data_IF_507150444770
#
_entry.id   IF_507150444770
#
_cell.length_a   1.000
_cell.length_b   1.000
_cell.length_c   1.000
_cell.angle_alpha   90.00
_cell.angle_beta   90.00
_cell.angle_gamma   90.00
#
_symmetry.space_group_name_H-M   'P 1'
#
loop_
_entity.id
_entity.type
_entity.pdbx_description
1 polymer ?
#
# COMPACT_ATOMS: atom_id res chain seq x y z
N UNK A 1 -14.57 -2.08 -27.16
CA UNK A 1 -14.17 -3.11 -26.12
C UNK A 1 -12.96 -3.41 -26.24
N UNK A 2 -12.71 -3.89 -25.55
CA UNK A 2 -10.76 -4.30 -25.53
C UNK A 2 -11.59 -5.80 -26.52
N UNK A 3 -10.12 -5.93 -26.76
CA UNK A 3 -9.51 -6.93 -27.94
C UNK A 3 -9.84 -8.57 -27.34
N UNK A 4 -9.48 -8.86 -26.10
CA UNK A 4 -9.77 -9.93 -25.32
C UNK A 4 -11.00 -9.92 -24.52
N UNK A 5 -12.12 -9.44 -24.75
CA UNK A 5 -13.70 -9.27 -24.88
C UNK A 5 -14.12 -10.67 -25.86
N UNK A 6 -14.44 -11.75 -25.24
CA UNK A 6 -15.48 -12.99 -25.66
C UNK A 6 -17.16 -12.34 -26.01
N UNK A 7 -17.80 -12.27 -26.47
CA UNK A 7 -19.21 -12.28 -26.66
C UNK A 7 -19.81 -13.53 -26.59
N UNK A 8 -20.87 -14.13 -25.38
CA UNK A 8 -21.59 -14.74 -24.75
C UNK A 8 -22.54 -14.45 -25.14
N UNK A 9 -23.58 -14.89 -26.02
CA UNK A 9 -25.05 -14.85 -26.23
C UNK A 9 -25.75 -15.80 -26.37
N UNK A 10 -26.75 -15.95 -24.69
CA UNK A 10 -27.42 -16.25 -24.56
C UNK A 10 -28.66 -16.49 -25.24
N UNK A 11 -29.17 -17.59 -25.69
CA UNK A 11 -30.48 -17.37 -26.92
C UNK A 11 -31.31 -18.33 -26.33
N UNK A 12 -32.34 -18.11 -25.15
CA UNK A 12 -32.93 -18.83 -24.56
C UNK A 12 -34.22 -19.72 -25.64
N UNK A 13 -34.50 -20.75 -25.74
CA UNK A 13 -35.24 -21.13 -26.18
C UNK A 13 -36.51 -22.24 -25.64
N UNK A 14 -37.74 -21.83 -25.14
CA UNK A 14 -38.50 -22.45 -24.59
C UNK A 14 -39.02 -23.91 -25.02
N UNK A 15 -38.59 -24.60 -24.55
CA UNK A 15 -38.64 -26.23 -24.62
C UNK A 15 -39.90 -26.87 -23.12
N UNK A 16 -40.86 -27.17 -23.25
CA UNK A 16 -41.48 -27.55 -22.44
C UNK A 16 -41.38 -26.99 -20.91
N UNK A 17 -41.59 -25.67 -20.91
CA UNK A 17 -41.69 -24.55 -19.86
C UNK A 17 -39.83 -24.63 -19.14
N UNK A 18 -39.11 -25.19 -19.63
CA UNK A 18 -37.67 -25.43 -19.33
C UNK A 18 -36.64 -24.31 -20.07
N UNK A 19 -36.47 -23.82 -19.71
CA UNK A 19 -35.19 -22.57 -20.42
C UNK A 19 -33.97 -23.43 -20.72
N UNK A 20 -33.39 -23.76 -21.55
CA UNK A 20 -32.47 -24.62 -22.00
C UNK A 20 -31.07 -23.77 -22.15
N UNK A 21 -29.95 -23.69 -21.97
CA UNK A 21 -28.85 -22.79 -22.31
C UNK A 21 -28.37 -23.60 -23.41
N UNK A 22 -27.73 -22.69 -24.15
CA UNK A 22 -26.97 -22.83 -25.13
C UNK A 22 -25.94 -22.05 -25.66
N UNK A 23 -24.53 -22.01 -24.69
CA UNK A 23 -24.05 -21.06 -25.59
C UNK A 23 -23.17 -21.06 -26.99
N UNK A 24 -24.01 -20.37 -27.41
CA UNK A 24 -23.87 -19.65 -28.92
C UNK A 24 -22.65 -18.99 -29.03
N UNK A 25 -21.17 -19.42 -28.97
CA UNK A 25 -20.30 -18.44 -29.71
C UNK A 25 -20.20 -18.57 -31.22
N UNK A 26 -20.17 -17.68 -31.95
CA UNK A 26 -20.10 -16.82 -33.42
C UNK A 26 -18.99 -17.28 -34.01
N UNK A 27 -18.14 -17.91 -33.26
CA UNK A 27 -16.58 -18.41 -33.85
C UNK A 27 -15.77 -17.45 -33.94
N UNK A 28 -16.13 -16.14 -34.27
CA UNK A 28 -15.31 -14.38 -34.72
C UNK A 28 -14.46 -14.15 -33.66
N UNK A 29 -14.91 -14.72 -32.20
CA UNK A 29 -13.84 -14.44 -30.72
C UNK A 29 -13.81 -15.45 -30.38
N UNK A 30 -12.36 -16.26 -30.72
CA UNK A 30 -11.96 -17.37 -30.49
C UNK A 30 -11.34 -17.22 -28.69
N UNK A 31 -11.62 -17.69 -27.85
CA UNK A 31 -11.11 -17.62 -26.54
C UNK A 31 -10.38 -17.67 -26.24
N UNK A 32 -9.31 -17.22 -25.48
CA UNK A 32 -7.22 -16.95 -25.34
C UNK A 32 -7.30 -19.28 -24.57
N UNK A 33 -7.02 -19.66 -24.72
CA UNK A 33 -7.04 -21.33 -24.30
C UNK A 33 -6.07 -20.67 -23.25
N UNK A 34 -4.72 -20.16 -23.06
CA UNK A 34 -4.36 -19.67 -22.14
C UNK A 34 -3.62 -18.54 -21.96
N UNK A 35 -3.66 -17.36 -20.92
CA UNK A 35 -3.02 -16.13 -20.69
C UNK A 35 -1.22 -16.33 -20.52
N UNK A 36 -0.86 -16.84 -21.37
CA UNK A 36 1.13 -17.13 -21.62
C UNK A 36 2.10 -16.43 -20.69
N UNK A 37 2.02 -16.30 -20.04
CA UNK A 37 2.71 -15.35 -19.02
C UNK A 37 2.74 -15.96 -17.23
N UNK A 38 3.35 -16.64 -16.84
CA UNK A 38 2.76 -17.11 -15.15
C UNK A 38 3.50 -15.78 -14.84
N UNK A 39 2.88 -15.02 -13.73
CA UNK A 39 2.74 -13.64 -12.73
C UNK A 39 4.25 -13.68 -12.58
N UNK A 40 5.40 -15.06 -11.85
CA UNK A 40 6.66 -15.19 -11.71
C UNK A 40 7.30 -14.73 -12.85
N UNK A 41 7.03 -15.25 -14.00
CA UNK A 41 8.01 -14.71 -15.15
C UNK A 41 7.95 -13.12 -15.29
N UNK A 42 6.40 -12.43 -15.27
CA UNK A 42 6.44 -11.11 -15.51
C UNK A 42 7.27 -10.67 -14.03
N UNK A 43 7.49 -10.94 -13.29
CA UNK A 43 8.86 -10.26 -11.99
C UNK A 43 9.82 -10.55 -11.97
N UNK A 44 9.97 -11.07 -13.24
CA UNK A 44 11.85 -11.91 -12.93
C UNK A 44 12.72 -10.37 -13.00
N UNK A 45 12.52 -9.30 -13.46
CA UNK A 45 12.92 -8.37 -13.79
C UNK A 45 13.21 -7.57 -12.93
N UNK A 46 11.95 -6.94 -11.69
CA UNK A 46 11.66 -6.25 -10.84
C UNK A 46 12.76 -7.59 -9.60
N UNK A 47 12.27 -8.39 -9.62
CA UNK A 47 12.93 -9.70 -8.34
C UNK A 47 14.89 -9.57 -8.58
N UNK A 48 15.03 -9.78 -9.78
CA UNK A 48 16.27 -9.64 -10.32
C UNK A 48 17.19 -8.18 -10.28
N UNK A 49 16.21 -7.24 -10.19
CA UNK A 49 16.95 -5.77 -9.55
C UNK A 49 16.65 -5.94 -8.30
N UNK A 50 15.62 -5.57 -7.29
CA UNK A 50 15.71 -5.97 -5.74
C UNK A 50 16.53 -6.79 -4.88
N UNK A 51 16.89 -8.08 -6.02
CA UNK A 51 18.08 -8.83 -5.25
C UNK A 51 19.29 -7.83 -5.08
N UNK A 52 19.78 -7.33 -6.37
CA UNK A 52 20.96 -6.81 -6.54
C UNK A 52 20.86 -5.41 -5.78
N UNK A 53 20.08 -4.68 -5.91
CA UNK A 53 19.81 -3.39 -4.55
C UNK A 53 20.05 -4.31 -3.11
N UNK A 54 19.73 -4.76 -2.94
CA UNK A 54 19.61 -6.13 -1.47
C UNK A 54 20.98 -6.54 -1.08
N UNK A 55 21.76 -6.75 -2.50
CA UNK A 55 23.36 -7.03 -1.93
C UNK A 55 23.57 -5.95 -1.53
N UNK A 56 23.85 -5.04 -2.53
CA UNK A 56 24.44 -3.50 -2.18
C UNK A 56 24.37 -2.62 -1.22
N UNK A 57 22.87 -3.25 -0.25
CA UNK A 57 22.66 -2.44 0.61
C UNK A 57 23.30 -3.35 2.01
N UNK A 58 23.07 -5.10 1.56
CA UNK A 58 24.05 -5.58 3.20
C UNK A 58 25.44 -4.98 2.69
N UNK A 59 25.92 -4.81 1.79
CA UNK A 59 27.30 -4.80 1.15
C UNK A 59 27.77 -3.65 2.11
N UNK A 60 27.15 -2.20 1.74
CA UNK A 60 26.82 -1.10 2.24
C UNK A 60 26.68 -1.04 3.96
N UNK A 61 25.51 -1.53 4.61
CA UNK A 61 25.80 -1.67 6.32
C UNK A 61 27.10 -2.53 6.43
N UNK A 62 27.44 -3.61 6.18
CA UNK A 62 28.99 -3.85 6.55
C UNK A 62 30.03 -3.26 7.10
N UNK A 63 29.74 -2.44 6.20
CA UNK A 63 30.93 -1.34 6.03
C UNK A 63 30.72 -0.46 6.92
N UNK A 64 29.52 0.18 7.20
CA UNK A 64 29.29 1.22 8.28
C UNK A 64 29.74 1.23 9.42
N UNK A 65 29.92 2.64 9.86
CA UNK A 65 30.17 2.27 11.28
C UNK A 65 29.51 2.33 12.05
N UNK A 66 28.83 1.45 13.06
CA UNK A 66 27.67 1.37 13.44
C UNK A 66 27.45 2.40 15.30
N UNK A 67 28.12 2.93 15.20
CA UNK A 67 28.41 4.20 16.02
C UNK A 67 27.73 3.65 17.51
N UNK A 68 27.72 1.89 17.92
CA UNK A 68 26.95 1.44 19.24
C UNK A 68 25.03 1.20 18.69
N UNK A 69 24.98 1.85 17.86
CA UNK A 69 23.89 1.12 16.77
C UNK A 69 23.17 -0.24 16.97
N UNK A 70 22.07 -0.48 17.59
CA UNK A 70 21.73 -2.16 17.70
C UNK A 70 20.84 -2.84 17.23
N UNK A 71 20.17 -1.46 15.45
CA UNK A 71 19.42 -2.13 14.68
C UNK A 71 19.84 -3.46 14.39
N UNK A 72 19.18 -4.64 13.99
CA UNK A 72 19.69 -5.55 13.38
C UNK A 72 20.16 -4.63 11.66
N UNK A 73 21.47 -5.65 10.86
CA UNK A 73 21.90 -5.39 9.94
C UNK A 73 20.88 -5.37 8.78
N UNK A 74 20.08 -6.08 9.46
CA UNK A 74 18.60 -6.70 8.01
C UNK A 74 17.84 -5.44 7.76
N UNK A 75 17.17 -4.80 9.23
CA UNK A 75 16.86 -3.97 9.02
C UNK A 75 17.32 -2.73 8.56
N UNK A 76 18.64 -1.79 9.31
CA UNK A 76 19.49 -1.56 8.51
C UNK A 76 19.49 -1.44 6.31
N UNK A 77 20.01 -2.31 6.52
CA UNK A 77 19.45 -2.56 4.77
C UNK A 77 18.45 -2.44 3.92
N UNK A 78 17.04 -2.70 5.14
CA UNK A 78 15.91 -2.72 4.72
C UNK A 78 15.54 -1.08 4.39
N UNK A 79 15.99 -0.07 5.59
CA UNK A 79 15.73 1.33 5.28
C UNK A 79 17.05 1.44 4.49
N UNK A 80 17.62 1.19 3.95
CA UNK A 80 18.59 2.08 2.89
C UNK A 80 17.81 1.73 1.31
N UNK A 81 17.34 0.46 1.16
CA UNK A 81 16.68 0.17 0.49
C UNK A 81 15.20 1.10 -0.42
N UNK A 82 14.75 1.03 0.90
CA UNK A 82 13.52 2.14 0.74
C UNK A 82 13.72 3.75 0.92
N UNK A 83 14.71 4.06 1.21
CA UNK A 83 15.79 5.41 0.69
C UNK A 83 15.92 5.65 -0.61
N UNK A 84 16.03 4.54 -1.28
CA UNK A 84 16.39 4.72 -2.60
C UNK A 84 15.28 4.78 -3.98
N UNK A 85 14.14 3.88 -3.17
CA UNK A 85 13.41 3.81 -4.15
C UNK A 85 12.19 4.86 -3.78
N UNK A 86 12.15 5.94 -2.51
CA UNK A 86 11.13 6.67 -2.04
C UNK A 86 11.84 8.10 -2.52
N UNK A 87 13.11 8.14 -3.00
CA UNK A 87 13.80 9.35 -2.55
C UNK A 87 13.01 10.47 -3.74
N UNK A 88 12.65 9.94 -4.83
CA UNK A 88 11.85 11.35 -5.67
C UNK A 88 10.64 11.72 -5.50
N UNK A 89 9.83 10.82 -4.95
CA UNK A 89 8.22 11.41 -4.60
C UNK A 89 8.25 11.52 -2.93
N UNK A 90 9.09 11.16 -2.27
CA UNK A 90 8.71 11.06 -0.54
C UNK A 90 10.36 11.52 0.28
N UNK A 91 10.84 12.55 0.10
CA UNK A 91 12.31 13.03 0.16
C UNK A 91 11.59 14.18 0.50
N UNK A 92 10.50 15.21 0.20
CA UNK A 92 10.53 16.43 1.14
C UNK A 92 10.47 16.48 2.81
N UNK A 93 10.60 17.61 3.34
CA UNK A 93 10.92 17.82 4.50
C UNK A 93 9.74 16.81 5.88
N UNK A 94 8.18 17.12 5.01
CA UNK A 94 7.64 16.59 5.79
C UNK A 94 7.74 14.91 5.78
N UNK A 95 7.87 14.58 4.56
CA UNK A 95 8.06 12.81 4.53
C UNK A 95 9.18 12.37 5.44
N UNK A 96 10.37 13.58 5.46
CA UNK A 96 11.83 13.61 6.57
C UNK A 96 10.89 12.75 7.67
N UNK A 97 10.30 13.34 8.32
CA UNK A 97 9.66 13.51 9.63
C UNK A 97 9.15 12.28 9.75
N UNK A 98 7.94 11.77 8.75
CA UNK A 98 7.40 10.39 8.46
C UNK A 98 8.22 8.99 8.49
N UNK A 99 9.41 9.47 7.34
CA UNK A 99 10.07 7.94 6.91
C UNK A 99 11.82 8.35 7.36
N UNK A 100 11.92 9.52 8.31
CA UNK A 100 13.47 9.35 8.45
C UNK A 100 13.72 10.39 7.28
N UNK A 101 15.56 10.39 7.37
CA UNK A 101 16.50 11.55 6.56
C UNK A 101 16.88 10.07 5.36
N UNK A 102 16.95 10.74 4.53
CA UNK A 102 18.05 9.88 3.52
C UNK A 102 19.41 9.72 3.44
N UNK A 103 20.13 8.38 3.15
CA UNK A 103 21.07 8.64 3.17
C UNK A 103 21.81 9.13 1.87
N UNK A 104 22.03 10.46 1.93
CA UNK A 104 22.83 10.75 0.73
C UNK A 104 23.97 10.21 0.18
N UNK A 105 25.13 9.25 1.00
CA UNK A 105 26.05 8.51 -0.04
C UNK A 105 25.81 7.66 -0.41
N UNK A 106 24.83 6.83 0.10
CA UNK A 106 23.94 5.35 -0.18
C UNK A 106 23.38 6.04 -1.58
N UNK A 107 22.30 6.51 -1.54
CA UNK A 107 21.36 7.06 -2.50
C UNK A 107 22.94 7.47 -3.60
N UNK A 108 23.53 8.34 -3.69
CA UNK A 108 24.46 8.86 -4.52
C UNK A 108 25.00 7.87 -5.38
N UNK A 109 25.43 6.35 -4.71
CA UNK A 109 26.40 5.27 -4.91
C UNK A 109 25.42 4.74 -5.92
N UNK A 110 24.28 4.37 -5.75
CA UNK A 110 23.45 3.50 -6.36
C UNK A 110 23.10 3.99 -7.26
N UNK A 111 22.34 5.54 -7.26
CA UNK A 111 21.89 6.38 -8.71
C UNK A 111 23.12 6.42 -9.97
N UNK A 112 24.20 6.80 -9.22
CA UNK A 112 25.42 6.19 -10.36
C UNK A 112 25.47 5.65 -10.62
N UNK A 113 25.88 3.95 -10.23
CA UNK A 113 25.93 2.77 -10.46
C UNK A 113 25.03 2.39 -11.45
N UNK A 114 23.33 2.19 -11.04
CA UNK A 114 22.39 2.03 -11.47
C UNK A 114 21.70 2.85 -12.97
N UNK A 115 22.81 3.66 -13.02
CA UNK A 115 21.75 5.20 -13.96
C UNK A 115 20.05 5.56 -13.38
N UNK A 116 20.10 6.09 -12.23
CA UNK A 116 18.98 6.08 -11.86
C UNK A 116 18.24 7.46 -11.79
N UNK A 117 17.70 8.12 -12.37
CA UNK A 117 17.42 9.78 -12.49
C UNK A 117 15.80 9.75 -12.61
N UNK A 118 15.16 8.79 -12.12
CA UNK A 118 13.58 8.88 -11.83
C UNK A 118 13.20 7.98 -11.43
N UNK A 119 11.97 7.76 -11.14
CA UNK A 119 11.00 6.33 -10.34
C UNK A 119 10.72 5.66 -11.69
N UNK A 120 10.71 6.01 -13.09
CA UNK A 120 10.65 5.77 -14.31
C UNK A 120 12.08 4.33 -14.60
N UNK A 121 12.83 4.50 -14.25
CA UNK A 121 14.15 3.64 -13.77
C UNK A 121 14.10 2.40 -13.35
N UNK A 122 12.82 2.28 -12.52
CA UNK A 122 12.55 0.92 -11.19
C UNK A 122 12.06 0.03 -12.11
N UNK A 123 12.40 -1.25 -12.06
CA UNK A 123 11.82 -2.26 -13.09
C UNK A 123 10.23 -2.33 -12.29
N UNK A 124 9.03 -2.69 -12.47
CA UNK A 124 7.59 -2.52 -12.20
C UNK A 124 7.29 -3.96 -11.38
N UNK A 125 6.55 -3.91 -10.30
CA UNK A 125 5.97 -5.12 -9.72
C UNK A 125 4.58 -5.09 -10.01
N UNK A 126 4.38 -6.49 -10.53
CA UNK A 126 3.01 -7.22 -10.81
C UNK A 126 2.24 -7.74 -9.38
N UNK A 127 1.34 -7.17 -9.14
CA UNK A 127 0.27 -8.03 -8.29
C UNK A 127 0.26 -9.31 -8.67
N UNK A 128 0.59 -10.32 -8.05
CA UNK A 128 0.26 -11.71 -8.42
C UNK A 128 -1.01 -12.53 -8.22
N UNK A 129 -2.05 -11.36 -6.97
CA UNK A 129 -3.16 -12.32 -7.01
C UNK A 129 -4.51 -11.17 -8.00
N UNK A 130 -3.98 -9.84 -8.14
CA UNK A 130 -5.24 -9.42 -9.25
C UNK A 130 -4.37 -9.31 -10.25
N UNK A 131 -3.35 -9.03 -11.02
CA UNK A 131 -2.83 -9.39 -12.46
C UNK A 131 -2.27 -7.80 -12.60
N UNK A 132 -2.70 -6.34 -11.39
CA UNK A 132 -2.24 -5.39 -12.05
C UNK A 132 -1.14 -4.96 -10.82
N UNK A 133 -0.42 -3.84 -12.27
CA UNK A 133 0.90 -3.14 -11.43
C UNK A 133 0.68 -2.38 -10.23
N UNK A 134 1.55 -3.00 -9.14
CA UNK A 134 1.51 -2.26 -7.47
C UNK A 134 2.02 -1.04 -7.88
N UNK A 135 1.31 0.38 -6.68
CA UNK A 135 2.50 0.65 -6.40
C UNK A 135 3.11 0.28 -5.37
N UNK A 136 4.58 -0.02 -5.65
CA UNK A 136 5.64 -0.12 -5.51
C UNK A 136 6.73 0.73 -4.47
N UNK A 137 6.49 2.08 -4.90
CA UNK A 137 6.80 3.57 -4.64
C UNK A 137 5.84 3.69 -3.40
N UNK A 138 4.62 3.48 -3.22
CA UNK A 138 4.11 4.03 -2.19
C UNK A 138 4.31 3.07 -1.02
N UNK A 139 3.95 1.67 -1.45
CA UNK A 139 4.03 0.88 -0.25
C UNK A 139 5.55 0.36 0.14
N UNK A 140 6.49 1.13 -0.27
CA UNK A 140 8.19 1.26 0.11
C UNK A 140 8.32 2.56 0.87
N UNK A 141 7.14 3.45 0.79
CA UNK A 141 7.57 4.77 1.57
C UNK A 141 6.56 4.15 2.91
N UNK A 142 5.57 3.95 2.79
CA UNK A 142 4.67 3.74 3.97
C UNK A 142 5.42 2.62 4.61
N UNK A 143 6.38 1.88 4.15
CA UNK A 143 7.24 0.86 4.86
C UNK A 143 8.53 1.64 5.20
N UNK A 144 9.30 2.91 4.89
CA UNK A 144 10.35 3.16 5.65
C UNK A 144 9.71 3.84 6.89
N UNK A 145 8.18 4.18 6.89
CA UNK A 145 8.06 4.82 7.93
C UNK A 145 8.09 3.44 9.23
N UNK A 146 7.31 2.47 9.15
CA UNK A 146 7.29 1.78 9.77
C UNK A 146 8.73 1.03 10.18
N UNK A 147 9.68 1.04 9.31
CA UNK A 147 10.53 0.47 9.68
C UNK A 147 11.40 2.05 10.62
N UNK A 148 11.49 3.41 10.38
CA UNK A 148 12.16 4.23 11.08
C UNK A 148 11.91 4.81 12.26
N UNK A 149 10.23 4.78 12.48
CA UNK A 149 9.95 4.22 14.08
C UNK A 149 10.31 2.82 14.79
N UNK A 150 9.99 1.74 14.25
CA UNK A 150 10.18 0.61 14.43
C UNK A 150 9.69 0.26 15.74
N UNK A 151 8.62 0.43 15.57
CA UNK A 151 7.26 0.32 16.91
C UNK A 151 6.73 -1.38 16.94
N UNK A 152 6.24 -1.42 17.80
CA UNK A 152 5.35 -2.79 16.91
C UNK A 152 3.98 -2.80 16.28
N UNK A 153 4.36 -3.80 15.58
CA UNK A 153 3.59 -4.14 14.56
C UNK A 153 1.64 -3.64 14.17
N UNK A 154 0.87 -3.60 15.68
CA UNK A 154 -0.06 -3.48 15.70
C UNK A 154 -0.06 -2.61 16.89
N UNK A 155 0.79 -1.31 16.80
CA UNK A 155 0.94 0.23 17.17
C UNK A 155 0.40 1.09 16.51
N UNK A 156 -0.64 2.05 17.38
CA UNK A 156 -0.94 3.84 16.35
C UNK A 156 -0.12 4.59 16.86
N UNK A 157 0.50 5.14 15.52
CA UNK A 157 1.22 6.26 16.15
C UNK A 157 1.73 7.04 14.57
N UNK A 158 2.72 7.62 14.98
CA UNK A 158 3.93 8.23 13.86
C UNK A 158 3.83 7.56 12.09
N UNK A 159 4.19 6.14 12.91
CA UNK A 159 4.52 5.22 11.46
C UNK A 159 3.37 5.30 10.79
N UNK A 160 2.33 5.13 10.62
CA UNK A 160 0.88 5.43 10.51
C UNK A 160 0.62 5.83 9.01
N UNK A 161 1.10 7.41 9.49
CA UNK A 161 0.69 8.56 8.83
C UNK A 161 1.55 8.89 7.42
N UNK A 162 2.71 7.78 6.87
CA UNK A 162 3.11 7.30 5.65
C UNK A 162 2.37 6.64 4.70
N UNK A 163 1.35 6.00 5.12
CA UNK A 163 0.54 4.85 4.59
C UNK A 163 -0.91 4.92 4.88
N UNK A 164 -1.88 4.00 5.03
CA UNK A 164 -3.05 4.00 5.38
C UNK A 164 -3.62 5.16 6.25
N UNK A 165 -3.23 5.80 6.85
CA UNK A 165 -3.70 7.03 8.35
C UNK A 165 -3.78 8.19 7.27
N UNK A 166 -2.28 8.44 6.23
CA UNK A 166 -1.95 9.52 5.71
C UNK A 166 -2.92 9.58 4.73
N UNK A 167 -3.27 8.25 3.53
CA UNK A 167 -4.50 8.20 2.85
C UNK A 167 -5.79 8.71 3.40
N UNK A 168 -5.70 7.69 4.65
CA UNK A 168 -7.30 7.96 5.08
C UNK A 168 -7.28 9.63 5.25
N UNK A 169 -6.32 10.68 5.56
CA UNK A 169 -6.49 11.83 5.96
C UNK A 169 -6.48 12.69 4.52
N UNK A 170 -6.15 12.46 3.22
CA UNK A 170 -6.46 13.20 2.26
C UNK A 170 -7.72 12.40 2.03
N UNK A 171 -7.82 10.93 1.45
CA UNK A 171 -9.05 10.68 1.24
C UNK A 171 -10.53 11.52 1.87
N UNK A 172 -10.43 11.95 3.34
CA UNK A 172 -11.42 12.44 3.83
C UNK A 172 -11.43 13.66 3.08
N UNK A 173 -10.29 15.04 3.20
CA UNK A 173 -10.23 15.95 2.23
C UNK A 173 -10.93 15.98 0.57
N UNK A 174 -10.62 15.35 0.16
CA UNK A 174 -10.72 14.98 -1.06
C UNK A 174 -12.17 14.60 -1.26
N UNK A 175 -12.71 13.75 -0.21
CA UNK A 175 -14.59 13.05 -0.10
C UNK A 175 -15.41 14.79 0.47
N UNK A 176 -14.66 15.97 1.11
CA UNK A 176 -15.44 16.77 1.49
C UNK A 176 -15.09 18.04 0.18
N UNK A 177 -14.15 18.01 -0.47
CA UNK A 177 -13.59 19.24 -1.67
C UNK A 177 -15.08 18.17 -2.68
N UNK A 178 -15.32 17.10 -3.02
CA UNK A 178 -16.02 16.80 -3.70
C UNK A 178 -17.49 16.44 -3.53
N UNK A 179 -17.74 16.43 -2.25
CA UNK A 179 -19.16 16.79 -1.17
C UNK A 179 -20.66 17.15 -2.51
N UNK A 180 -20.56 18.09 -2.51
CA UNK A 180 -21.43 18.60 -3.88
C UNK A 180 -22.04 17.74 -4.74
N UNK A 181 -20.93 16.96 -5.80
CA UNK A 181 -20.86 15.67 -6.23
C UNK A 181 -22.10 14.62 -6.15
N UNK A 182 -22.04 14.18 -5.04
CA UNK A 182 -22.98 13.37 -4.12
C UNK A 182 -23.82 13.52 -3.66
N UNK A 183 -24.91 12.28 -3.30
CA UNK A 183 -26.09 12.88 -2.34
C UNK A 183 -25.70 13.70 -1.10
N UNK A 184 -24.68 12.83 -0.35
CA UNK A 184 -24.34 13.23 0.80
C UNK A 184 -22.94 12.88 1.10
N UNK A 185 -22.68 13.42 2.22
CA UNK A 185 -20.98 13.05 2.50
C UNK A 185 -20.29 11.67 3.06
N UNK A 186 -21.13 11.08 3.12
CA UNK A 186 -21.00 9.91 3.57
C UNK A 186 -20.93 8.86 2.46
N UNK A 187 -22.10 8.97 1.38
CA UNK A 187 -21.68 8.47 -0.10
C UNK A 187 -20.33 8.75 -0.86
N UNK A 188 -19.88 10.50 -0.41
CA UNK A 188 -18.46 10.89 -1.14
C UNK A 188 -17.38 10.06 -0.41
N UNK A 189 -17.20 9.87 1.00
CA UNK A 189 -16.29 9.02 1.75
C UNK A 189 -16.12 7.38 1.27
N UNK A 190 -17.65 7.11 1.33
CA UNK A 190 -17.29 5.76 0.58
C UNK A 190 -17.04 5.17 -0.61
N UNK A 191 -16.59 6.68 -1.76
CA UNK A 191 -16.48 6.60 -3.07
C UNK A 191 -15.09 6.76 -3.09
N UNK A 192 -14.51 7.90 -2.22
CA UNK A 192 -12.97 8.27 -2.24
C UNK A 192 -12.35 7.17 -1.30
N UNK A 193 -12.79 7.08 -0.22
CA UNK A 193 -11.53 6.09 0.95
C UNK A 193 -11.53 4.70 0.22
N UNK A 194 -10.16 4.21 -0.21
CA UNK A 194 -9.55 2.63 -0.62
C UNK A 194 -10.54 2.20 -1.87
N UNK A 195 -10.75 3.38 -2.78
CA UNK A 195 -11.56 2.94 -4.12
C UNK A 195 -10.84 4.45 -4.95
N UNK A 196 -11.21 3.84 -6.12
CA UNK A 196 -10.97 4.91 -7.34
C UNK A 196 -12.26 5.37 -7.71
N UNK A 197 -12.01 6.52 -7.15
CA UNK A 197 -13.85 7.43 -6.82
C UNK A 197 -14.03 7.56 -8.47
N UNK A 198 -15.49 7.02 -8.35
CA UNK A 198 -16.37 7.35 -10.01
C UNK A 198 -16.07 9.24 -9.83
N UNK A 199 -16.23 9.67 -9.01
CA UNK A 199 -16.06 11.43 -9.27
C UNK A 199 -14.96 12.13 -8.57
N UNK A 200 -14.54 13.27 -8.99
CA UNK A 200 -13.65 13.71 -8.16
C UNK A 200 -12.33 13.32 -8.07
N UNK A 201 -11.64 14.06 -7.63
CA UNK A 201 -10.18 13.29 -7.15
C UNK A 201 -10.17 12.76 -6.08
N UNK A 202 -9.55 11.25 -5.80
CA UNK A 202 -9.39 10.56 -4.79
C UNK A 202 -7.99 10.38 -5.04
N UNK A 203 -6.94 10.51 -3.40
CA UNK A 203 -5.98 10.43 -2.84
C UNK A 203 -5.48 9.23 -2.03
N UNK A 204 -6.93 8.51 -2.06
CA UNK A 204 -6.62 7.03 -1.42
C UNK A 204 -7.22 6.15 -2.36
N UNK A 205 -6.56 5.74 -3.24
CA UNK A 205 -7.17 4.75 -4.35
C UNK A 205 -7.05 3.15 -4.29
N UNK A 206 -7.86 2.73 -5.20
CA UNK A 206 -7.80 0.79 -4.49
C UNK A 206 -6.01 0.22 -4.34
N UNK A 207 -4.75 1.11 -5.21
CA UNK A 207 -3.93 0.97 -5.61
C UNK A 207 -3.19 1.53 -4.10
N UNK A 208 -3.04 2.08 -3.69
CA UNK A 208 -2.73 2.78 -2.10
C UNK A 208 -3.20 1.71 -1.06
N UNK A 209 -4.27 1.65 -0.87
CA UNK A 209 -5.11 0.71 -0.03
C UNK A 209 -4.25 -0.91 0.23
N UNK A 210 -3.93 -1.03 -1.48
CA UNK A 210 -3.05 -2.29 -1.17
C UNK A 210 -1.32 -2.22 -1.10
N UNK A 211 -1.45 -1.23 -1.24
CA UNK A 211 0.65 -0.76 -1.09
C UNK A 211 0.62 -0.66 0.50
N UNK A 212 -0.69 -0.08 0.78
CA UNK A 212 -0.10 -0.22 2.82
C UNK A 212 -0.42 -1.56 3.54
N UNK A 213 -1.54 -2.08 2.94
CA UNK A 213 -1.66 -3.61 3.62
C UNK A 213 -0.45 -4.04 3.72
N UNK A 214 -0.07 -4.30 2.56
CA UNK A 214 1.36 -5.33 1.70
C UNK A 214 2.63 -4.49 2.90
N UNK A 215 3.06 -3.14 3.01
CA UNK A 215 3.59 -2.57 3.57
C UNK A 215 3.84 -2.98 5.25
N UNK A 216 2.21 -3.27 5.50
CA UNK A 216 2.46 -3.54 7.19
C UNK A 216 2.77 -5.28 7.13
N UNK A 217 2.46 -6.00 6.48
CA UNK A 217 2.44 -7.14 5.89
C UNK A 217 4.01 -7.87 5.84
N UNK A 218 4.41 -6.87 5.11
CA UNK A 218 6.45 -7.26 5.11
C UNK A 218 7.03 -6.76 6.28
N UNK A 219 6.49 -5.92 6.69
CA UNK A 219 7.08 -5.06 8.27
C UNK A 219 7.14 -6.49 8.96
N UNK A 220 5.31 -6.59 9.16
CA UNK A 220 5.68 -7.87 10.12
C UNK A 220 6.59 -9.06 9.96
N UNK A 221 6.89 -9.69 8.94
CA UNK A 221 7.55 -10.66 8.55
C UNK A 221 8.85 -9.82 8.63
N UNK A 222 9.45 -8.87 8.50
CA UNK A 222 10.96 -8.23 8.79
C UNK A 222 10.76 -8.64 10.50
N UNK A 223 10.26 -8.21 11.24
CA UNK A 223 10.18 -8.27 12.96
C UNK A 223 10.02 -9.80 13.44
N UNK A 224 10.00 -10.53 12.72
CA UNK A 224 9.62 -11.43 12.98
C UNK A 224 10.88 -12.94 12.80
N UNK A 225 11.84 -11.91 11.86
CA UNK A 225 13.06 -13.09 11.38
C UNK A 225 14.07 -12.56 10.62
N UNK A 226 14.86 -13.10 10.50
CA UNK A 226 16.54 -12.15 9.79
C UNK A 226 16.39 -12.75 8.46
N UNK A 227 14.99 -12.66 7.67
CA UNK A 227 15.03 -12.22 6.53
C UNK A 227 15.51 -11.47 5.61
N UNK A 228 16.08 -11.44 4.58
CA UNK A 228 16.27 -9.80 3.88
C UNK A 228 15.33 -9.11 3.00
N UNK A 229 15.00 -7.89 2.55
CA UNK A 229 13.63 -7.43 2.28
C UNK A 229 13.21 -8.35 0.61
N UNK A 230 14.12 -8.31 -0.19
CA UNK A 230 14.00 -9.04 -0.79
C UNK A 230 13.83 -10.17 -0.58
N UNK A 231 13.60 -11.48 -0.30
CA UNK A 231 13.29 -12.33 0.37
C UNK A 231 11.86 -12.44 0.63
N UNK A 232 11.66 -12.03 1.41
CA UNK A 232 10.27 -11.27 1.71
C UNK A 232 9.71 -11.00 1.19
N UNK A 233 9.69 -10.20 0.14
CA UNK A 233 9.03 -9.71 -1.28
C UNK A 233 8.74 -10.53 -2.27
N UNK A 234 9.61 -11.17 -2.17
CA UNK A 234 9.75 -12.86 -3.73
C UNK A 234 8.61 -13.61 -2.73
N UNK A 235 9.06 -13.91 -1.25
CA UNK A 235 7.95 -14.83 -1.04
C UNK A 235 6.66 -14.21 -1.09
N UNK A 236 6.26 -12.97 -0.59
CA UNK A 236 5.06 -12.39 -0.89
C UNK A 236 4.36 -12.38 -1.65
N UNK A 237 5.08 -11.71 -3.12
CA UNK A 237 4.37 -11.84 -4.18
C UNK A 237 4.22 -13.60 -4.94
N UNK A 238 5.69 -13.68 -5.36
CA UNK A 238 5.86 -15.54 -5.64
C UNK A 238 5.23 -16.19 -5.48
N UNK A 239 4.88 -16.31 -3.99
CA UNK A 239 4.46 -17.51 -3.36
C UNK A 239 3.23 -17.11 -2.64
N UNK A 240 2.52 -16.47 -3.58
CA UNK A 240 1.04 -16.29 -2.91
C UNK A 240 0.73 -15.56 -1.43
N UNK A 241 1.70 -15.27 -0.96
CA UNK A 241 1.32 -14.51 0.49
C UNK A 241 0.43 -12.65 0.32
N UNK A 242 0.26 -12.73 -1.26
CA UNK A 242 -0.96 -11.80 -1.24
C UNK A 242 -2.03 -11.98 -1.27
N UNK A 243 -2.18 -12.95 -1.54
CA UNK A 243 -3.66 -13.37 -1.57
C UNK A 243 -4.92 -13.62 -0.17
N UNK A 244 -3.53 -13.43 1.02
CA UNK A 244 -4.27 -13.49 2.01
C UNK A 244 -3.84 -12.20 2.72
N UNK A 245 -3.96 -10.85 1.40
CA UNK A 245 -3.42 -9.67 2.08
C UNK A 245 -4.27 -8.96 3.21
N UNK A 246 -5.97 -9.12 2.88
CA UNK A 246 -6.63 -8.83 4.11
C UNK A 246 -6.47 -9.28 5.50
N UNK A 247 -6.47 -10.22 5.40
CA UNK A 247 -6.61 -11.62 6.43
C UNK A 247 -5.62 -10.93 7.26
N UNK A 248 -3.89 -11.08 6.70
CA UNK A 248 -2.97 -10.87 7.67
C UNK A 248 -2.61 -9.24 7.91
N UNK A 249 -3.14 -8.67 7.48
CA UNK A 249 -3.33 -7.16 7.46
C UNK A 249 -4.09 -6.68 8.91
N UNK A 250 -5.31 -7.09 8.99
CA UNK A 250 -6.02 -7.22 10.18
C UNK A 250 -5.68 -8.06 11.14
N UNK A 251 -4.46 -9.11 11.15
CA UNK A 251 -4.05 -9.74 12.19
C UNK A 251 -2.71 -9.18 12.43
N UNK A 252 -2.53 -8.70 11.90
CA UNK A 252 -0.61 -8.08 11.89
C UNK A 252 -1.40 -6.59 12.54
N UNK A 253 -1.60 -5.62 11.95
CA UNK A 253 -2.09 -4.35 12.50
C UNK A 253 -3.17 -3.82 13.44
N UNK A 254 -4.27 -5.08 13.65
CA UNK A 254 -5.44 -4.59 14.38
C UNK A 254 -5.47 -5.93 15.39
N UNK A 255 -4.61 -6.39 15.38
CA UNK A 255 -4.58 -7.87 16.14
C UNK A 255 -5.57 -9.18 16.08
N UNK A 256 -5.99 -9.10 14.77
CA UNK A 256 -7.47 -9.71 14.25
C UNK A 256 -8.48 -9.34 15.15
N UNK A 257 -8.76 -7.95 15.23
CA UNK A 257 -9.79 -7.06 16.55
C UNK A 257 -10.46 -6.41 15.55
N UNK A 258 -11.52 -6.64 14.86
CA UNK A 258 -12.06 -5.66 13.92
C UNK A 258 -12.82 -4.38 14.17
N UNK A 259 -13.15 -4.28 15.82
CA UNK A 259 -13.18 -2.90 16.39
C UNK A 259 -11.80 -2.28 16.62
N UNK A 260 -10.88 -2.93 16.25
CA UNK A 260 -9.43 -1.98 16.57
C UNK A 260 -9.05 -1.36 15.17
N UNK A 261 -9.92 -1.50 14.16
CA UNK A 261 -9.39 -1.17 12.83
C UNK A 261 -10.53 0.31 13.03
N UNK A 262 -11.35 0.63 13.45
CA UNK A 262 -11.99 1.88 13.88
C UNK A 262 -11.78 2.64 14.77
N UNK A 263 -11.33 2.55 15.97
CA UNK A 263 -10.64 2.50 17.08
C UNK A 263 -9.23 3.03 17.16
N UNK A 264 -8.54 2.88 16.40
CA UNK A 264 -7.09 2.60 15.64
C UNK A 264 -7.41 4.07 15.05
N UNK A 265 -8.58 4.15 13.79
CA UNK A 265 -8.16 4.87 12.64
C UNK A 265 -8.50 6.24 13.27
N UNK A 266 -9.84 6.11 14.26
CA UNK A 266 -10.38 7.43 14.74
C UNK A 266 -9.63 7.74 16.17
N UNK A 267 -8.38 7.25 16.39
CA UNK A 267 -7.40 7.95 17.41
C UNK A 267 -6.44 8.55 16.66
N UNK A 268 -6.01 8.15 15.42
CA UNK A 268 -5.26 8.96 14.17
C UNK A 268 -5.75 9.88 13.65
N UNK A 269 -7.19 10.10 13.51
CA UNK A 269 -7.87 11.58 13.01
C UNK A 269 -8.34 12.18 14.04
N UNK A 270 -8.66 11.75 15.34
CA UNK A 270 -8.83 12.65 16.60
C UNK A 270 -8.54 11.84 17.12
N UNK A 271 -7.19 12.13 17.89
CA UNK A 271 -5.92 11.62 18.51
C UNK A 271 -6.00 12.62 19.80
N UNK A 272 -6.19 11.55 20.64
CA UNK A 272 -6.76 11.93 22.29
C UNK A 272 -5.77 11.16 23.09
N UNK A 273 -5.95 10.78 24.29
CA UNK A 273 -5.32 10.09 25.36
C UNK A 273 -3.52 10.56 25.41
N UNK A 274 -2.51 9.41 25.15
CA UNK A 274 -1.65 9.48 25.25
C UNK A 274 -0.94 9.30 23.86
N UNK A 275 -1.49 9.34 22.77
CA UNK A 275 -1.54 9.92 21.65
C UNK A 275 -1.10 11.18 21.16
N UNK A 276 -2.24 11.82 21.73
CA UNK A 276 -2.33 13.22 21.47
C UNK A 276 -0.52 14.50 22.42
N UNK A 277 -0.61 12.94 23.36
CA UNK A 277 0.44 13.85 24.29
C UNK A 277 1.71 13.58 23.70
N UNK A 278 2.24 12.94 22.47
CA UNK A 278 2.75 12.46 21.98
C UNK A 278 3.65 13.98 21.25
N UNK A 279 4.55 14.82 21.51
CA UNK A 279 5.21 15.93 21.23
C UNK A 279 5.31 15.16 19.42
N UNK A 280 5.98 14.30 18.84
CA UNK A 280 6.50 13.57 17.38
C UNK A 280 5.51 13.31 16.75
N UNK A 281 3.78 12.97 17.66
CA UNK A 281 3.00 12.32 16.77
C UNK A 281 2.14 13.56 16.48
N UNK A 282 2.13 14.60 17.02
CA UNK A 282 1.38 16.01 17.01
C UNK A 282 1.89 16.87 16.30
N UNK A 283 3.13 16.97 16.00
CA UNK A 283 4.18 17.52 14.66
C UNK A 283 3.98 17.18 13.68
N UNK A 284 4.14 15.80 13.56
CA UNK A 284 3.63 15.09 12.09
C UNK A 284 2.34 15.54 11.40
N UNK A 285 1.56 15.25 12.76
CA UNK A 285 0.39 15.16 12.47
C UNK A 285 0.07 16.39 11.66
N UNK A 286 0.60 17.56 12.08
CA UNK A 286 0.79 19.19 11.83
C UNK A 286 1.43 19.61 10.44
N UNK A 287 2.41 18.53 10.01
CA UNK A 287 3.09 18.79 9.40
C UNK A 287 2.26 18.41 7.91
N UNK A 288 1.86 17.17 7.76
CA UNK A 288 1.31 16.24 6.83
C UNK A 288 -0.05 17.06 6.74
N UNK A 289 -1.01 17.26 7.99
CA UNK A 289 -2.30 18.62 7.66
C UNK A 289 -1.67 19.38 6.84
N UNK A 290 -0.72 19.94 7.20
CA UNK A 290 -0.48 21.61 6.63
C UNK A 290 0.22 21.41 5.44
N UNK A 291 0.77 20.40 4.74
CA UNK A 291 1.23 20.17 3.29
C UNK A 291 0.48 19.75 2.36
N UNK A 292 -0.96 19.01 2.90
CA UNK A 292 -1.71 17.92 2.23
C UNK A 292 -3.22 18.67 2.10
N UNK A 293 -3.15 19.89 2.89
CA UNK A 293 -4.36 21.27 3.10
C UNK A 293 -5.64 20.07 4.04
N UNK A 294 -5.34 19.37 4.32
CA UNK A 294 -6.41 18.25 5.37
C UNK A 294 -7.08 18.89 6.38
N UNK A 295 -7.96 19.47 6.08
CA UNK A 295 -9.13 19.52 7.05
C UNK A 295 -10.50 18.93 7.18
N UNK A 296 -10.95 18.81 8.55
CA UNK A 296 -12.35 17.74 8.82
C UNK A 296 -12.53 17.96 10.04
N UNK A 297 -13.68 17.95 10.29
CA UNK A 297 -14.54 18.02 12.07
C UNK A 297 -14.47 16.56 12.20
N UNK A 298 -14.55 16.61 14.12
CA UNK A 298 -14.43 15.53 14.87
C UNK A 298 -15.58 14.41 13.99
N UNK A 299 -17.10 14.86 13.94
CA UNK A 299 -17.94 14.30 13.34
C UNK A 299 -17.81 13.82 12.15
N UNK A 300 -16.81 14.08 10.99
CA UNK A 300 -15.96 13.70 10.23
C UNK A 300 -15.12 12.70 10.29
N UNK A 301 -14.33 13.10 11.35
CA UNK A 301 -13.72 11.86 11.16
C UNK A 301 -14.06 10.64 11.90
N UNK A 302 -15.31 10.65 12.73
CA UNK A 302 -15.96 9.30 13.12
C UNK A 302 -16.35 8.74 11.78
N UNK A 303 -16.94 9.49 11.14
CA UNK A 303 -17.92 8.84 9.88
C UNK A 303 -16.57 8.21 8.92
N UNK A 304 -15.32 8.95 9.00
CA UNK A 304 -14.58 8.30 8.38
C UNK A 304 -13.76 7.48 8.88
N UNK A 305 -13.76 6.98 9.75
CA UNK A 305 -13.27 5.69 10.93
C UNK A 305 -14.52 4.93 10.61
N UNK A 306 -15.74 4.42 10.60
CA UNK A 306 -16.31 3.86 10.43
C UNK A 306 -16.47 3.12 8.74
N UNK A 307 -16.40 4.15 8.13
CA UNK A 307 -16.41 4.11 6.62
C UNK A 307 -14.92 3.38 6.81
N UNK A 308 -13.52 3.47 6.60
CA UNK A 308 -12.49 2.37 7.05
C UNK A 308 -12.92 1.37 7.44
N UNK A 309 -13.32 0.99 8.50
CA UNK A 309 -14.00 -0.23 9.08
C UNK A 309 -14.39 -0.55 7.75
N UNK A 310 -14.99 -0.27 7.94
CA UNK A 310 -16.13 -1.30 6.81
C UNK A 310 -15.93 -1.48 5.11
N UNK A 311 -15.19 -0.50 4.70
CA UNK A 311 -14.47 -0.91 3.46
C UNK A 311 -13.08 -2.07 3.55
N UNK A 312 -12.28 -2.07 5.03
CA UNK A 312 -11.09 -3.50 5.53
C UNK A 312 -12.58 -4.51 5.14
N UNK A 313 -13.16 -4.41 6.56
CA UNK A 313 -14.42 -5.82 6.52
C UNK A 313 -15.08 -6.07 5.19
N UNK A 314 -15.32 -5.31 4.22
CA UNK A 314 -15.39 -5.74 2.41
C UNK A 314 -14.60 -6.68 1.93
N UNK A 315 -13.17 -6.21 2.24
CA UNK A 315 -12.42 -7.17 2.05
C UNK A 315 -12.19 -8.79 2.66
N UNK A 316 -12.60 -9.01 3.81
CA UNK A 316 -12.41 -10.29 4.62
C UNK A 316 -13.63 -10.90 3.88
N UNK A 317 -14.81 -10.67 3.38
CA UNK A 317 -15.95 -11.44 2.87
C UNK A 317 -15.65 -12.18 1.76
N UNK A 318 -14.52 -12.14 1.01
CA UNK A 318 -15.00 -12.45 -0.10
C UNK A 318 -12.99 -12.85 -0.56
#
# INVERSE_FOLDING_TARGET
>A
MPSNWAFDQFVEYPIYGISIDQDASPGKDQGVSHVSSSVKEVNTEFFNYLKKVQDDADSFVKNMDKNGNTVPDSLMAARLICQLYRQFRYASLPWTIMTGALNDTWIYNENKKWNITSDDDFPELTDTATGIKTDFIHMIAALASLLNFNAAVSATGTQDLAGWAGDLLTGISDSIKSADKYANLLVAMEDHIGKDASKGKSSFGVGDLLADADAVNIYASLKNGNASLYSIIDRYYNNKGNTERFNQYVSNRFSGNHDKIESDALRVLNPDGELAQTAEFGNALNAFKDKFEVSYSPDQATMAASVFKNMIQGHLEH
#
